data_IF_848806798944
#
_entry.id   IF_848806798944
#
_cell.length_a   1.000
_cell.length_b   1.000
_cell.length_c   1.000
_cell.angle_alpha   90.00
_cell.angle_beta   90.00
_cell.angle_gamma   90.00
#
_symmetry.space_group_name_H-M   'P 1'
#
loop_
_entity.id
_entity.type
_entity.pdbx_description
1 polymer ?
#
# COMPACT_ATOMS: atom_id res chain seq x y z
N UNK A 1 18.49 -12.19 1.05
CA UNK A 1 17.82 -10.54 1.58
C UNK A 1 17.29 -10.10 0.25
N UNK A 2 16.51 -9.74 -0.11
CA UNK A 2 15.58 -8.76 -0.99
C UNK A 2 14.51 -9.55 -1.55
N UNK A 3 13.43 -8.90 -0.02
CA UNK A 3 12.26 -9.70 -0.72
C UNK A 3 11.08 -8.31 -0.65
N UNK A 4 11.84 -7.12 -0.51
CA UNK A 4 11.15 -5.61 -0.05
C UNK A 4 10.93 -5.46 -1.57
N UNK A 5 11.91 -5.43 -2.74
CA UNK A 5 11.81 -5.26 -3.87
C UNK A 5 10.97 -6.00 -4.88
N UNK A 6 10.87 -6.96 -4.68
CA UNK A 6 10.13 -8.14 -5.28
C UNK A 6 8.44 -8.00 -5.12
N UNK A 7 7.91 -7.63 -4.18
CA UNK A 7 6.60 -6.61 -4.08
C UNK A 7 6.12 -5.63 -4.30
N UNK A 8 7.35 -4.60 -4.23
CA UNK A 8 6.82 -3.16 -4.39
C UNK A 8 6.62 -3.17 -6.02
N UNK A 9 7.11 -3.72 -6.64
CA UNK A 9 7.37 -3.70 -8.01
C UNK A 9 5.84 -5.10 -8.66
N UNK A 10 5.76 -5.70 -8.04
CA UNK A 10 4.21 -6.41 -8.63
C UNK A 10 2.84 -5.54 -8.42
N UNK A 11 3.25 -4.82 -7.23
CA UNK A 11 1.74 -3.74 -6.57
C UNK A 11 2.27 -2.82 -7.94
N UNK A 12 2.85 -2.34 -8.05
CA UNK A 12 3.13 -0.97 -9.53
C UNK A 12 2.49 -1.92 -10.74
N UNK A 13 2.75 -2.62 -11.14
CA UNK A 13 2.37 -3.40 -12.14
C UNK A 13 0.88 -3.74 -12.36
N UNK A 14 0.70 -4.35 -11.13
CA UNK A 14 -0.94 -4.87 -11.29
C UNK A 14 -1.88 -3.35 -10.90
N UNK A 15 -1.71 -2.50 -10.59
CA UNK A 15 -2.12 -1.06 -10.56
C UNK A 15 -2.13 -0.56 -12.20
N UNK A 16 -0.89 -0.36 -12.74
CA UNK A 16 -0.54 -0.45 -13.93
C UNK A 16 -1.18 -0.85 -15.08
N UNK A 17 -1.12 -1.90 -15.17
CA UNK A 17 -2.63 -3.10 -16.07
C UNK A 17 -4.23 -2.84 -15.89
N UNK A 18 -4.21 -2.39 -14.48
CA UNK A 18 -5.61 -2.13 -14.06
C UNK A 18 -5.79 -0.94 -14.59
N UNK A 19 -5.48 0.09 -14.63
CA UNK A 19 -5.53 1.11 -15.33
C UNK A 19 -5.52 1.19 -16.56
N UNK A 20 -4.66 1.00 -17.40
CA UNK A 20 -5.06 0.26 -19.06
C UNK A 20 -5.76 0.10 -19.01
N UNK A 21 -6.26 -1.29 -18.65
CA UNK A 21 -7.47 -1.89 -18.58
C UNK A 21 -8.74 -1.10 -18.71
N UNK A 22 -9.09 -0.78 -17.65
CA UNK A 22 -9.99 -0.12 -17.26
C UNK A 22 -10.33 1.50 -18.36
N UNK A 23 -9.02 1.91 -18.82
CA UNK A 23 -8.76 3.10 -19.62
C UNK A 23 -9.44 2.36 -21.08
N UNK A 24 -9.12 1.39 -21.62
CA UNK A 24 -9.21 0.85 -22.79
C UNK A 24 -10.87 0.69 -22.28
N UNK A 25 -11.33 0.01 -21.68
CA UNK A 25 -12.99 -0.55 -21.37
C UNK A 25 -13.94 0.56 -21.30
N UNK A 26 -13.58 2.21 -20.48
CA UNK A 26 -14.01 3.00 -20.39
C UNK A 26 -14.02 3.95 -21.92
N UNK A 27 -13.01 3.71 -22.75
CA UNK A 27 -13.03 4.42 -24.18
C UNK A 27 -14.06 3.84 -24.57
N UNK A 28 -14.56 2.24 -25.01
CA UNK A 28 -15.05 1.11 -25.46
C UNK A 28 -16.30 1.29 -25.08
N UNK A 29 -17.05 1.58 -24.05
CA UNK A 29 -18.15 1.60 -23.17
C UNK A 29 -18.94 3.15 -23.16
N UNK A 30 -17.54 3.66 -23.52
CA UNK A 30 -18.18 5.28 -23.09
C UNK A 30 -18.77 6.17 -22.39
N UNK A 31 -18.55 5.10 -21.19
CA UNK A 31 -18.83 5.42 -19.22
C UNK A 31 -17.66 6.02 -18.88
N UNK A 32 -18.30 7.00 -18.58
CA UNK A 32 -16.96 8.46 -17.65
C UNK A 32 -16.67 7.66 -16.55
N UNK A 33 -17.32 7.22 -15.55
CA UNK A 33 -17.16 6.68 -14.39
C UNK A 33 -15.71 5.43 -14.33
N UNK A 34 -15.53 4.92 -15.43
CA UNK A 34 -14.51 4.21 -15.76
C UNK A 34 -13.10 4.84 -16.06
N UNK A 35 -13.32 5.46 -16.47
CA UNK A 35 -12.33 6.74 -17.18
C UNK A 35 -12.31 7.45 -15.66
N UNK A 36 -12.72 7.79 -15.16
CA UNK A 36 -12.06 8.34 -13.51
C UNK A 36 -11.56 7.62 -12.89
N UNK A 37 -11.88 6.04 -12.85
CA UNK A 37 -11.06 4.99 -12.28
C UNK A 37 -9.84 4.66 -13.23
N UNK A 38 -9.94 4.52 -14.12
CA UNK A 38 -8.75 4.34 -14.90
C UNK A 38 -7.47 5.41 -14.43
N UNK A 39 -7.49 6.68 -14.41
CA UNK A 39 -6.94 7.80 -14.20
C UNK A 39 -6.59 7.86 -12.63
N UNK A 40 -7.35 7.06 -12.18
CA UNK A 40 -6.78 7.26 -10.95
C UNK A 40 -5.35 6.15 -10.55
N UNK A 41 -6.10 5.14 -10.88
CA UNK A 41 -5.29 3.70 -10.74
C UNK A 41 -3.66 4.06 -11.12
N UNK A 42 -4.12 4.85 -12.72
CA UNK A 42 -2.19 5.41 -13.57
C UNK A 42 -1.79 5.92 -12.44
N UNK A 43 -2.32 7.29 -11.99
CA UNK A 43 -2.02 8.01 -11.06
C UNK A 43 -1.02 7.24 -9.88
N UNK A 44 -1.71 6.63 -9.17
CA UNK A 44 -1.28 5.83 -8.39
C UNK A 44 -0.26 4.79 -8.57
N UNK A 45 0.09 4.42 -10.14
CA UNK A 45 0.99 3.83 -10.33
C UNK A 45 2.43 4.32 -10.59
N UNK A 46 1.82 5.75 -11.20
CA UNK A 46 3.14 6.24 -11.61
C UNK A 46 3.74 7.32 -10.29
N UNK A 47 3.03 8.10 -9.75
CA UNK A 47 3.57 8.47 -8.30
C UNK A 47 3.95 7.16 -7.63
N UNK A 48 3.12 6.37 -7.83
CA UNK A 48 3.69 4.78 -6.73
C UNK A 48 2.98 5.18 -4.94
N UNK A 49 2.04 6.07 -5.12
CA UNK A 49 1.33 5.99 -4.31
C UNK A 49 0.01 5.17 -3.82
N UNK A 50 0.53 3.96 -2.95
CA UNK A 50 -0.54 3.12 -2.58
C UNK A 50 -2.14 3.71 -1.86
N UNK A 51 -2.71 3.61 -1.44
CA UNK A 51 -4.13 3.84 -0.66
C UNK A 51 -3.77 3.85 0.73
N UNK A 52 -2.89 3.45 0.86
CA UNK A 52 -1.84 3.59 2.41
C UNK A 52 -0.47 3.74 2.12
N UNK A 53 -0.15 5.14 2.00
CA UNK A 53 0.49 5.78 1.60
C UNK A 53 1.85 5.10 2.68
N UNK A 54 2.81 4.64 2.00
CA UNK A 54 4.61 4.50 2.51
C UNK A 54 4.34 4.43 3.72
N UNK A 55 4.15 3.65 4.47
CA UNK A 55 4.00 4.12 6.23
C UNK A 55 2.82 3.90 7.24
N UNK A 56 1.61 4.41 6.93
CA UNK A 56 0.52 4.48 7.18
C UNK A 56 -0.21 3.52 7.60
N UNK A 57 -0.05 2.05 7.41
CA UNK A 57 -0.35 1.23 7.86
C UNK A 57 0.85 -0.15 7.55
N UNK A 58 2.27 0.13 8.25
CA UNK A 58 2.84 -0.88 8.54
C UNK A 58 2.84 -1.20 9.67
N UNK A 59 2.40 -2.44 10.33
CA UNK A 59 2.46 -2.77 11.59
C UNK A 59 3.72 -3.59 11.65
N UNK A 60 4.54 -3.06 11.71
CA UNK A 60 6.27 -3.48 11.50
C UNK A 60 6.94 -3.22 11.62
N UNK A 61 7.63 -2.64 12.77
CA UNK A 61 9.14 -2.30 13.43
C UNK A 61 9.10 -0.96 13.99
N UNK A 62 9.39 -1.11 15.22
CA UNK A 62 9.85 -0.01 16.09
C UNK A 62 10.92 0.82 15.66
N UNK A 63 10.99 2.00 15.96
CA UNK A 63 11.72 3.05 16.12
C UNK A 63 11.81 4.06 16.68
N UNK A 64 10.08 4.55 17.63
CA UNK A 64 10.66 5.88 18.11
C UNK A 64 8.55 5.45 18.82
N UNK A 65 8.66 4.48 19.76
CA UNK A 65 7.37 3.89 20.81
C UNK A 65 7.67 5.12 21.79
N UNK A 66 7.38 5.92 22.00
CA UNK A 66 7.14 7.25 22.57
C UNK A 66 6.78 6.76 23.82
N UNK A 67 6.01 5.21 24.09
CA UNK A 67 5.29 4.38 25.12
C UNK A 67 6.47 3.22 25.72
N UNK A 68 7.34 2.87 25.15
CA UNK A 68 8.61 1.56 25.64
C UNK A 68 8.85 1.73 27.63
N UNK A 69 9.40 3.66 27.83
CA UNK A 69 9.59 3.28 29.28
C UNK A 69 7.96 3.15 30.33
N UNK A 70 6.78 3.73 29.41
CA UNK A 70 5.47 3.40 30.18
C UNK A 70 4.72 1.83 30.53
N UNK A 71 4.99 0.97 29.27
CA UNK A 71 4.60 -0.10 29.00
C UNK A 71 5.78 -1.08 29.05
N UNK A 72 5.98 -1.36 29.90
CA UNK A 72 6.67 -2.85 30.59
C UNK A 72 6.26 -3.91 30.47
N UNK A 73 7.04 -4.51 29.36
CA UNK A 73 6.43 -5.81 28.86
C UNK A 73 6.41 -6.88 30.44
N UNK A 74 5.33 -7.63 29.94
CA UNK A 74 4.80 -8.85 30.94
C UNK A 74 5.99 -9.67 31.17
N UNK A 75 6.62 -9.72 32.12
CA UNK A 75 7.65 -10.59 32.87
C UNK A 75 7.33 -11.38 33.69
N UNK A 76 6.80 -13.56 33.20
CA UNK A 76 6.30 -14.00 34.35
C UNK A 76 7.10 -14.47 34.99
N UNK A 77 8.32 -14.22 35.02
CA UNK A 77 9.09 -14.49 36.30
C UNK A 77 8.81 -13.81 37.58
N UNK A 78 8.05 -12.80 37.19
CA UNK A 78 8.12 -12.05 38.58
C UNK A 78 6.75 -12.28 39.69
N UNK A 79 5.91 -13.59 38.63
CA UNK A 79 5.25 -13.96 39.31
C UNK A 79 4.99 -15.03 40.21
N UNK A 80 6.10 -15.58 40.55
CA UNK A 80 6.36 -17.11 41.13
C UNK A 80 7.02 -17.02 42.33
#
# INVERSE_FOLDING_TARGET
MNNVLRQWNAARIIRLVAGIGLGVYAIASKEYPFLFLAIFFLAQAILNISCCASGACASGSSENQVYKDIIKPYDPEKES
#
